data_IF_348796596174
#
_entry.id   IF_348796596174
#
_cell.length_a   1.000
_cell.length_b   1.000
_cell.length_c   1.000
_cell.angle_alpha   90.00
_cell.angle_beta   90.00
_cell.angle_gamma   90.00
#
_symmetry.space_group_name_H-M   'P 1'
#
loop_
_entity.id
_entity.type
_entity.pdbx_description
1 polymer ?
#
# COMPACT_ATOMS: atom_id res chain seq x y z
N UNK A 1 1.42 26.26 19.37
CA UNK A 1 3.19 26.22 19.12
C UNK A 1 3.17 24.83 18.65
N UNK A 2 3.09 23.97 19.50
CA UNK A 2 3.62 22.58 19.63
C UNK A 2 2.96 21.56 18.87
N UNK A 3 1.80 21.81 18.33
CA UNK A 3 0.70 21.03 17.13
C UNK A 3 1.30 21.86 16.16
N UNK A 4 1.59 22.52 15.73
CA UNK A 4 1.95 22.80 14.13
C UNK A 4 3.34 22.61 14.02
N UNK A 5 4.27 22.49 15.03
CA UNK A 5 5.85 21.62 14.43
C UNK A 5 5.81 19.93 14.14
N UNK A 6 4.63 19.76 14.63
CA UNK A 6 4.58 17.75 14.70
C UNK A 6 3.80 17.58 13.67
N UNK A 7 2.96 18.74 13.22
CA UNK A 7 1.98 18.09 12.12
C UNK A 7 2.92 18.30 10.78
N UNK A 8 3.39 19.76 10.43
CA UNK A 8 5.23 19.76 10.01
C UNK A 8 5.80 18.71 9.82
N UNK A 9 6.08 18.34 10.72
CA UNK A 9 7.19 17.36 11.24
C UNK A 9 6.47 15.88 10.39
N UNK A 10 5.22 15.13 10.75
CA UNK A 10 4.85 14.28 10.15
C UNK A 10 4.63 14.92 8.60
N UNK A 11 4.27 15.70 8.29
CA UNK A 11 3.93 16.13 6.91
C UNK A 11 5.13 15.91 5.95
N UNK A 12 6.35 15.94 6.33
CA UNK A 12 7.42 16.45 5.90
C UNK A 12 8.51 14.64 5.84
N UNK A 13 7.93 13.45 6.97
CA UNK A 13 8.34 12.54 7.04
C UNK A 13 7.07 11.66 5.68
N UNK A 14 5.37 11.83 5.69
CA UNK A 14 5.42 11.52 4.98
C UNK A 14 5.56 11.68 3.17
N UNK A 15 6.36 13.38 2.91
CA UNK A 15 6.89 13.98 1.32
C UNK A 15 7.79 13.06 1.44
N UNK A 16 8.82 12.72 2.42
CA UNK A 16 9.99 12.06 2.49
C UNK A 16 9.68 10.55 1.79
N UNK A 17 8.82 9.86 2.55
CA UNK A 17 8.09 8.20 2.05
C UNK A 17 7.98 8.55 0.87
N UNK A 18 6.98 9.44 0.08
CA UNK A 18 6.37 9.30 -1.34
C UNK A 18 7.50 9.92 -1.91
N UNK A 19 8.78 10.55 -2.21
CA UNK A 19 9.72 10.83 -2.80
C UNK A 19 10.53 9.04 -2.90
N UNK A 20 10.67 8.78 -1.49
CA UNK A 20 11.29 7.36 -1.12
C UNK A 20 10.79 6.03 -2.43
N UNK A 21 9.54 6.30 -2.14
CA UNK A 21 8.98 5.06 -2.78
C UNK A 21 8.73 5.29 -4.24
N UNK A 22 8.31 6.52 -4.96
CA UNK A 22 8.73 7.02 -6.16
C UNK A 22 10.21 6.45 -6.87
N UNK A 23 11.21 7.23 -6.04
CA UNK A 23 12.80 6.41 -6.11
C UNK A 23 13.11 5.19 -6.46
N UNK A 24 12.53 4.15 -5.84
CA UNK A 24 12.58 2.89 -5.23
C UNK A 24 11.73 2.27 -6.14
N UNK A 25 11.12 3.28 -7.43
CA UNK A 25 9.73 2.50 -7.86
C UNK A 25 10.08 1.05 -8.78
N UNK A 26 9.85 -0.19 -8.48
CA UNK A 26 10.10 -1.18 -9.60
C UNK A 26 8.86 -2.28 -8.86
N UNK A 27 7.72 -1.95 -10.11
CA UNK A 27 6.67 -3.23 -10.30
C UNK A 27 7.20 -4.63 -9.91
N UNK A 28 6.49 -5.35 -9.38
CA UNK A 28 7.19 -6.81 -9.12
C UNK A 28 6.58 -7.25 -10.33
N UNK A 29 7.28 -8.31 -10.95
CA UNK A 29 6.82 -9.22 -11.55
C UNK A 29 5.55 -10.18 -10.97
N UNK A 30 5.75 -10.48 -9.87
CA UNK A 30 4.37 -11.32 -9.45
C UNK A 30 2.88 -10.62 -9.04
N UNK A 31 2.80 -9.20 -9.33
CA UNK A 31 2.12 -8.44 -9.11
C UNK A 31 1.01 -7.94 -10.79
N UNK A 32 1.49 -8.94 -11.53
CA UNK A 32 1.10 -9.21 -13.29
C UNK A 32 -0.12 -10.60 -12.79
N UNK A 33 0.15 -10.98 -11.75
CA UNK A 33 -0.38 -12.08 -11.71
C UNK A 33 -2.06 -11.92 -11.46
N UNK A 34 -1.81 -11.13 -10.64
CA UNK A 34 -2.91 -10.20 -10.16
C UNK A 34 -3.61 -9.42 -10.82
N UNK A 35 -2.79 -8.81 -11.51
CA UNK A 35 -3.37 -7.89 -12.76
C UNK A 35 -3.93 -8.55 -13.50
N UNK A 36 -3.67 -9.89 -14.36
CA UNK A 36 -4.28 -10.73 -15.26
C UNK A 36 -5.66 -11.16 -14.89
N UNK A 37 -5.80 -11.62 -13.51
CA UNK A 37 -7.34 -12.01 -12.61
C UNK A 37 -8.36 -11.10 -12.41
N UNK A 38 -7.29 -9.70 -12.30
CA UNK A 38 -8.45 -8.37 -12.16
C UNK A 38 -8.86 -8.16 -13.82
N UNK A 39 -8.14 -8.75 -14.59
CA UNK A 39 -8.52 -8.01 -15.58
C UNK A 39 -9.36 -9.15 -16.65
N UNK A 40 -9.18 -10.11 -16.56
CA UNK A 40 -10.13 -11.61 -17.01
C UNK A 40 -11.46 -11.25 -16.22
N UNK A 41 -11.11 -10.99 -14.66
CA UNK A 41 -12.57 -10.80 -14.21
C UNK A 41 -13.63 -9.49 -14.62
N UNK A 42 -12.77 -8.41 -14.73
CA UNK A 42 -13.49 -6.65 -15.55
C UNK A 42 -13.57 -7.05 -16.85
N UNK A 43 -12.91 -8.20 -17.86
CA UNK A 43 -13.49 -8.42 -19.20
C UNK A 43 -14.97 -9.33 -18.77
N UNK A 44 -14.87 -10.06 -17.92
CA UNK A 44 -16.21 -10.67 -18.24
C UNK A 44 -16.05 -12.40 -18.17
N UNK A 45 -14.96 -12.49 -18.11
CA UNK A 45 -14.82 -14.22 -18.41
C UNK A 45 -14.46 -14.97 -16.97
N UNK A 46 -14.72 -14.14 -15.91
CA UNK A 46 -14.12 -14.56 -14.34
C UNK A 46 -12.91 -14.33 -14.04
N UNK A 47 -12.56 -14.85 -13.07
CA UNK A 47 -11.19 -15.56 -12.32
C UNK A 47 -10.77 -16.50 -12.74
N UNK A 48 -10.17 -16.54 -14.03
CA UNK A 48 -9.81 -17.53 -14.42
C UNK A 48 -7.80 -17.44 -15.11
N UNK A 49 -7.06 -17.68 -15.12
CA UNK A 49 -5.63 -17.62 -15.52
C UNK A 49 -5.69 -17.54 -17.26
N UNK A 50 -6.19 -18.69 -17.89
CA UNK A 50 -6.46 -18.69 -19.44
C UNK A 50 -8.19 -18.99 -19.66
N UNK A 51 -8.13 -17.90 -20.60
CA UNK A 51 -9.85 -18.04 -20.90
C UNK A 51 -10.00 -19.26 -22.05
N UNK A 52 -11.00 -20.03 -21.66
CA UNK A 52 -11.41 -21.31 -22.21
C UNK A 52 -10.51 -22.41 -21.39
N UNK A 53 -10.12 -22.23 -20.09
CA UNK A 53 -9.38 -23.25 -19.80
C UNK A 53 -10.75 -23.22 -18.33
N UNK A 54 -10.03 -24.32 -17.53
CA UNK A 54 -10.54 -24.56 -16.00
C UNK A 54 -10.09 -23.41 -15.08
N UNK A 55 -11.05 -23.27 -14.27
CA UNK A 55 -10.46 -21.89 -13.18
C UNK A 55 -9.81 -22.61 -12.35
N UNK A 56 -8.77 -22.11 -11.73
CA UNK A 56 -7.48 -22.08 -11.02
C UNK A 56 -7.44 -21.10 -10.19
N UNK A 57 -7.53 -21.15 -8.46
CA UNK A 57 -7.24 -20.54 -7.92
C UNK A 57 -5.55 -20.12 -7.66
N UNK A 58 -4.91 -19.32 -8.69
CA UNK A 58 -3.78 -18.78 -8.84
C UNK A 58 -3.09 -17.43 -7.83
N UNK A 59 -4.09 -16.99 -7.33
CA UNK A 59 -3.88 -15.68 -6.71
C UNK A 59 -4.04 -16.05 -5.14
N UNK A 60 -2.78 -15.75 -4.39
CA UNK A 60 -2.95 -15.55 -2.51
C UNK A 60 -4.02 -14.42 -2.14
N UNK A 61 -4.29 -13.47 -2.81
CA UNK A 61 -4.63 -11.86 -2.41
C UNK A 61 -5.63 -11.06 -3.23
N UNK A 62 -6.59 -12.45 -3.00
CA UNK A 62 -8.11 -12.24 -3.40
C UNK A 62 -8.70 -10.69 -3.33
N UNK A 63 -8.41 -9.96 -2.32
CA UNK A 63 -9.12 -8.90 -2.41
C UNK A 63 -8.72 -7.73 -2.96
N UNK A 64 -7.27 -7.69 -2.80
CA UNK A 64 -6.73 -7.19 -4.10
C UNK A 64 -6.85 -7.50 -5.44
N UNK A 65 -6.73 -8.40 -5.82
CA UNK A 65 -7.35 -8.87 -7.22
C UNK A 65 -8.85 -8.01 -7.62
N UNK A 66 -9.93 -8.09 -6.27
CA UNK A 66 -11.19 -7.55 -6.21
C UNK A 66 -10.47 -6.19 -6.57
N UNK A 67 -9.89 -5.35 -5.56
CA UNK A 67 -9.89 -3.88 -5.99
C UNK A 67 -9.03 -3.67 -7.60
N UNK A 68 -7.96 -4.51 -7.88
CA UNK A 68 -7.14 -3.93 -9.42
C UNK A 68 -8.36 -4.39 -9.96
N UNK A 69 -9.49 -5.63 -10.13
CA UNK A 69 -10.89 -5.47 -10.90
C UNK A 69 -11.48 -3.98 -11.16
N UNK A 70 -11.75 -3.61 -9.97
CA UNK A 70 -12.53 -2.13 -10.38
C UNK A 70 -11.31 -1.14 -10.48
N UNK A 71 -10.11 -0.79 -10.55
CA UNK A 71 -9.31 -0.02 -11.34
C UNK A 71 -9.57 -0.75 -12.61
N UNK A 72 -9.58 -2.09 -13.11
CA UNK A 72 -9.56 -2.10 -14.30
C UNK A 72 -10.40 -1.32 -15.29
N UNK A 73 -11.80 -2.11 -14.18
CA UNK A 73 -13.38 -1.30 -15.06
C UNK A 73 -13.62 0.02 -15.04
N UNK A 74 -13.01 0.68 -14.17
CA UNK A 74 -12.66 2.27 -14.34
C UNK A 74 -11.45 2.62 -15.36
N UNK A 75 -10.88 2.07 -16.14
CA UNK A 75 -9.89 1.99 -17.31
C UNK A 75 -8.60 2.89 -16.69
N UNK A 76 -8.15 2.54 -15.66
CA UNK A 76 -7.03 3.08 -15.15
C UNK A 76 -5.90 2.55 -15.95
N UNK A 77 -5.01 2.66 -15.68
CA UNK A 77 -3.38 1.99 -16.15
C UNK A 77 -3.23 1.27 -14.21
N UNK A 78 -3.26 0.01 -15.00
CA UNK A 78 -3.14 -0.82 -13.18
C UNK A 78 -2.04 -0.93 -12.81
N UNK A 79 -0.96 -0.54 -13.21
CA UNK A 79 0.36 -0.46 -12.36
C UNK A 79 0.35 0.28 -11.94
N UNK A 80 0.20 1.91 -12.39
CA UNK A 80 -0.08 3.28 -11.78
C UNK A 80 -0.88 3.46 -10.38
N UNK A 81 -2.11 2.39 -10.97
CA UNK A 81 -3.98 2.56 -9.83
C UNK A 81 -2.54 1.90 -8.35
N UNK A 82 -2.49 0.59 -8.85
CA UNK A 82 -2.02 -0.13 -7.92
C UNK A 82 -0.46 0.51 -7.16
N UNK A 83 0.39 1.37 -7.49
CA UNK A 83 1.06 1.81 -6.82
C UNK A 83 0.77 3.22 -6.07
N UNK A 84 -0.14 4.16 -6.49
CA UNK A 84 -1.03 4.82 -5.72
C UNK A 84 -1.41 4.34 -4.50
N UNK A 85 -2.52 3.26 -4.61
CA UNK A 85 -2.37 2.49 -3.34
C UNK A 85 -2.01 1.38 -2.28
N UNK A 86 -0.51 0.92 -2.91
CA UNK A 86 0.46 0.77 -1.99
C UNK A 86 0.98 1.63 -1.38
N UNK A 87 0.84 3.51 -2.00
CA UNK A 87 1.97 4.58 -1.62
C UNK A 87 0.57 4.88 0.01
N UNK A 88 -0.34 4.95 -0.86
CA UNK A 88 -1.75 5.65 0.07
C UNK A 88 -1.63 4.58 0.70
N UNK A 89 -1.73 3.62 1.22
CA UNK A 89 -1.86 2.51 2.26
C UNK A 89 -0.80 2.52 3.49
N UNK A 90 0.55 2.88 2.42
CA UNK A 90 1.64 3.39 3.78
C UNK A 90 1.92 4.71 4.37
N UNK A 91 0.82 5.76 3.66
CA UNK A 91 0.76 6.91 4.71
C UNK A 91 -0.06 6.93 5.46
N UNK A 92 -1.28 5.70 5.65
CA UNK A 92 -2.43 5.37 6.90
C UNK A 92 -1.32 4.46 7.34
N UNK A 93 -0.38 3.77 7.28
CA UNK A 93 0.59 2.66 8.27
C UNK A 93 1.24 3.86 8.99
N UNK A 94 1.89 4.74 8.26
CA UNK A 94 2.59 5.44 9.14
C UNK A 94 2.05 6.56 10.51
N UNK A 95 0.41 7.11 9.87
CA UNK A 95 -0.11 7.42 10.45
C UNK A 95 -1.07 6.60 11.79
N UNK A 96 -1.25 5.29 11.61
CA UNK A 96 -1.21 4.29 12.87
C UNK A 96 -0.28 3.90 13.25
N UNK A 97 1.10 3.82 13.09
CA UNK A 97 2.47 3.96 13.94
C UNK A 97 2.33 5.17 14.83
N UNK A 98 2.19 6.63 13.82
CA UNK A 98 1.97 7.80 14.94
C UNK A 98 1.13 7.53 15.89
N UNK A 99 0.06 7.10 15.93
CA UNK A 99 -1.29 6.30 16.91
C UNK A 99 -0.70 5.74 18.10
N UNK A 100 -0.23 4.42 17.71
CA UNK A 100 0.28 3.71 18.41
C UNK A 100 1.36 4.39 19.22
N UNK A 101 2.50 5.17 18.71
CA UNK A 101 3.67 5.09 19.31
C UNK A 101 2.91 6.57 20.66
N UNK A 102 1.72 6.80 20.14
CA UNK A 102 1.29 7.80 21.59
C UNK A 102 0.38 6.98 22.52
N UNK A 103 0.11 5.67 22.11
CA UNK A 103 -0.47 4.98 23.33
C UNK A 103 0.60 4.24 23.86
N UNK A 104 1.89 4.13 23.66
CA UNK A 104 3.02 3.70 24.45
C UNK A 104 3.68 4.68 25.39
N UNK A 105 2.65 5.56 25.77
CA UNK A 105 3.30 7.01 26.20
C UNK A 105 4.60 7.70 25.54
N UNK A 106 4.76 7.74 24.26
CA UNK A 106 5.86 8.22 23.52
C UNK A 106 4.86 9.96 23.28
N UNK A 107 5.76 11.29 23.62
CA UNK A 107 5.70 12.49 23.83
C UNK A 107 4.94 12.89 22.36
N UNK A 108 4.37 13.58 21.81
CA UNK A 108 4.11 14.17 20.29
C UNK A 108 5.54 13.94 19.19
N UNK A 109 6.39 14.91 19.71
CA UNK A 109 7.48 14.79 18.45
C UNK A 109 8.48 13.16 18.51
N UNK A 110 8.44 12.61 19.80
CA UNK A 110 9.37 11.05 20.02
C UNK A 110 8.59 9.94 19.21
N UNK A 111 6.84 10.58 19.03
CA UNK A 111 6.06 9.64 18.12
C UNK A 111 6.08 9.55 16.74
N UNK A 112 7.16 10.69 16.20
CA UNK A 112 7.57 11.04 15.03
C UNK A 112 8.87 9.65 14.60
N UNK A 113 9.15 9.47 15.70
CA UNK A 113 10.58 8.91 15.23
C UNK A 113 10.56 7.80 14.55
N UNK A 114 9.68 6.55 15.31
CA UNK A 114 9.37 5.17 14.69
C UNK A 114 8.66 5.25 13.21
N UNK A 115 7.75 6.68 13.04
CA UNK A 115 7.22 7.03 11.75
C UNK A 115 8.57 7.31 10.09
N UNK A 116 9.73 8.01 11.11
CA UNK A 116 10.51 8.24 10.70
C UNK A 116 11.43 7.35 10.41
N UNK A 117 11.72 5.86 11.03
CA UNK A 117 12.38 5.00 10.56
C UNK A 117 11.57 4.13 9.34
N UNK A 118 10.45 3.92 10.03
CA UNK A 118 9.80 3.14 9.05
C UNK A 118 9.71 3.71 7.04
N UNK A 119 9.66 4.92 7.30
CA UNK A 119 9.21 6.24 6.00
C UNK A 119 10.83 5.86 5.36
N UNK A 120 11.90 5.91 6.03
CA UNK A 120 13.06 5.32 5.39
C UNK A 120 13.33 4.01 5.05
N UNK A 121 12.78 3.30 5.42
CA UNK A 121 13.04 1.42 5.53
C UNK A 121 13.32 1.26 4.05
N UNK A 122 14.08 0.96 3.07
CA UNK A 122 14.22 0.89 1.72
C UNK A 122 13.22 -0.44 1.62
N UNK A 123 12.66 -1.38 2.00
CA UNK A 123 11.81 -2.90 1.73
C UNK A 123 10.46 -1.96 1.85
N UNK A 124 9.86 -1.16 2.84
CA UNK A 124 8.53 -0.39 3.14
C UNK A 124 8.83 0.31 1.96
N UNK A 125 9.58 1.31 1.37
CA UNK A 125 9.45 2.26 0.26
C UNK A 125 9.20 1.73 -1.07
N UNK A 126 10.12 0.42 -0.93
CA UNK A 126 9.94 -0.21 -2.33
C UNK A 126 8.73 -1.24 -2.77
N UNK A 127 8.13 -1.72 -1.30
CA UNK A 127 6.81 -2.57 -1.83
C UNK A 127 5.99 -2.13 -1.61
N UNK A 128 6.04 -0.38 -1.35
CA UNK A 128 4.85 1.00 -1.76
C UNK A 128 4.29 0.56 -2.92
N UNK A 129 5.68 0.73 -4.15
CA UNK A 129 5.63 0.74 -5.31
C UNK A 129 5.70 -0.40 -6.21
N UNK A 130 5.59 -1.79 -5.55
CA UNK A 130 5.46 -2.68 -6.60
C UNK A 130 4.40 -3.16 -7.09
N UNK A 131 3.09 -2.83 -7.05
CA UNK A 131 1.68 -3.23 -7.52
C UNK A 131 1.15 -4.21 -6.55
N UNK A 132 1.94 -4.96 -5.50
CA UNK A 132 1.68 -5.85 -4.77
C UNK A 132 0.71 -5.28 -3.48
N UNK A 133 -0.19 -6.24 -3.10
CA UNK A 133 -1.06 -5.72 -1.52
C UNK A 133 0.08 -5.51 -0.12
N UNK A 134 0.88 -5.91 -0.35
CA UNK A 134 2.16 -5.60 0.97
C UNK A 134 1.80 -4.56 1.54
N UNK A 135 1.41 -3.42 1.33
CA UNK A 135 1.59 -2.39 1.90
C UNK A 135 -0.18 -1.96 2.46
N UNK A 136 -1.13 -2.68 1.60
CA UNK A 136 -2.20 -2.57 1.91
C UNK A 136 -2.71 -3.74 3.25
N UNK A 137 -2.10 -4.69 3.26
CA UNK A 137 -1.99 -5.36 3.87
C UNK A 137 -1.30 -4.95 5.71
N UNK A 138 -0.43 -4.22 5.40
CA UNK A 138 0.73 -3.57 6.51
C UNK A 138 -0.53 -2.35 7.41
N UNK A 139 -1.22 -2.11 6.23
CA UNK A 139 -2.24 -0.83 6.67
C UNK A 139 -3.12 -1.84 7.50
N UNK A 140 -3.77 -2.44 7.05
CA UNK A 140 -4.68 -3.11 7.84
C UNK A 140 -4.28 -4.08 9.15
N UNK A 141 -3.27 -4.45 9.22
CA UNK A 141 -2.44 -5.24 9.93
C UNK A 141 -2.39 -4.62 11.31
N UNK A 142 -1.29 -2.95 10.79
CA UNK A 142 -0.96 -2.13 12.15
C UNK A 142 -2.48 -1.33 12.62
N UNK A 143 -3.40 -1.01 11.60
CA UNK A 143 -4.91 -0.13 11.99
C UNK A 143 -5.94 -1.18 13.02
N UNK A 144 -5.68 -2.81 13.07
CA UNK A 144 -6.59 -3.43 13.16
C UNK A 144 -5.48 -3.84 14.81
N UNK A 145 -4.55 -3.78 14.57
CA UNK A 145 -3.70 -4.00 16.17
C UNK A 145 -3.69 -2.18 17.13
N UNK A 146 -4.02 -1.16 16.31
CA UNK A 146 -4.53 0.12 17.30
C UNK A 146 -5.57 -0.09 18.10
N UNK A 147 -7.09 -0.42 17.17
CA UNK A 147 -8.33 -0.54 17.43
C UNK A 147 -8.80 -2.16 18.55
#
# INVERSE_FOLDING_TARGET
MKNRFVTLGFLSIVFLFILHAIFLAAPAEDSFISFRFAKNLAEGYGLVWNIGELPVEGYTNFLWVLICTLGTLAKFDIVLFAQFLGITSGIFTLFYVYKISRQISLNDTTALLPCLFLAVSGPFATWASSGMETNLFTFFLVGSAYH
#
